data_IF_615309922159
#
_entry.id   IF_615309922159
#
_cell.length_a   1.000
_cell.length_b   1.000
_cell.length_c   1.000
_cell.angle_alpha   90.00
_cell.angle_beta   90.00
_cell.angle_gamma   90.00
#
_symmetry.space_group_name_H-M   'P 1'
#
loop_
_entity.id
_entity.type
_entity.pdbx_description
1 polymer ?
#
# COMPACT_ATOMS: atom_id res chain seq x y z
N UNK A 1 -6.79 -11.73 -14.48
CA UNK A 1 -6.86 -12.08 -13.07
C UNK A 1 -7.82 -11.34 -12.46
N UNK A 2 -9.31 -11.33 -11.96
CA UNK A 2 -10.06 -10.83 -10.94
C UNK A 2 -10.31 -11.38 -9.52
N UNK A 3 -9.40 -10.44 -8.61
CA UNK A 3 -9.58 -10.53 -7.20
C UNK A 3 -11.08 -10.48 -6.69
N UNK A 4 -11.35 -11.21 -5.71
CA UNK A 4 -12.49 -11.16 -4.84
C UNK A 4 -11.25 -9.50 -3.74
N UNK A 5 -12.51 -8.69 -2.95
CA UNK A 5 -11.38 -7.98 -1.85
C UNK A 5 -10.40 -8.48 -0.79
N UNK A 6 -11.27 -9.90 -0.39
CA UNK A 6 -10.87 -10.59 0.66
C UNK A 6 -9.29 -11.37 -0.21
N UNK A 7 -9.58 -11.95 -1.46
CA UNK A 7 -8.17 -12.05 -2.49
C UNK A 7 -6.82 -11.26 -2.13
N UNK A 8 -7.44 -9.92 -2.60
CA UNK A 8 -6.49 -8.64 -2.69
C UNK A 8 -6.13 -8.32 -1.09
N UNK A 9 -6.67 -8.55 -0.23
CA UNK A 9 -6.19 -7.86 0.80
C UNK A 9 -5.39 -8.84 1.62
N UNK A 10 -5.24 -10.48 1.32
CA UNK A 10 -4.54 -11.43 1.71
C UNK A 10 -3.01 -11.24 0.80
N UNK A 11 -3.39 -11.05 -0.49
CA UNK A 11 -2.02 -10.71 -1.60
C UNK A 11 -1.48 -9.69 -1.04
N UNK A 12 -1.74 -8.55 -0.91
CA UNK A 12 -1.16 -7.53 -0.31
C UNK A 12 -0.32 -8.16 1.27
N UNK A 13 -1.11 -8.76 1.98
CA UNK A 13 0.00 -8.98 3.02
C UNK A 13 1.06 -9.86 2.77
N UNK A 14 1.18 -10.93 2.32
CA UNK A 14 1.92 -11.94 1.36
C UNK A 14 2.64 -10.94 0.88
N UNK A 15 2.91 -9.84 0.11
CA UNK A 15 3.72 -8.92 -0.61
C UNK A 15 4.26 -8.50 0.18
N UNK A 16 3.37 -7.71 1.39
CA UNK A 16 4.40 -7.08 2.37
C UNK A 16 5.08 -7.81 3.56
N UNK A 17 4.73 -8.52 3.91
CA UNK A 17 5.34 -9.53 4.87
C UNK A 17 5.80 -10.87 4.28
N UNK A 18 5.60 -11.63 3.40
CA UNK A 18 6.51 -12.50 2.78
C UNK A 18 5.69 -13.62 3.70
N UNK A 19 6.05 -14.31 4.68
CA UNK A 19 5.53 -15.43 5.23
C UNK A 19 4.70 -15.12 6.69
N UNK A 20 3.31 -15.93 6.52
CA UNK A 20 2.49 -15.20 7.17
C UNK A 20 1.67 -17.22 7.34
N UNK A 21 1.70 -16.71 9.18
CA UNK A 21 0.62 -18.08 9.43
C UNK A 21 -0.51 -17.92 9.56
N UNK A 22 -1.46 -18.95 9.89
CA UNK A 22 -2.73 -18.94 9.94
C UNK A 22 -3.48 -17.77 10.67
N UNK A 23 -3.21 -17.67 11.67
CA UNK A 23 -2.91 -16.49 12.78
C UNK A 23 -2.74 -15.00 12.11
N UNK A 24 -1.98 -14.90 11.53
CA UNK A 24 -1.52 -13.72 11.18
C UNK A 24 -2.64 -13.51 10.26
N UNK A 25 -2.84 -14.01 9.24
CA UNK A 25 -4.30 -14.00 8.23
C UNK A 25 -5.76 -13.79 8.68
N UNK A 26 -5.93 -14.71 9.50
CA UNK A 26 -7.04 -14.66 10.53
C UNK A 26 -7.49 -12.88 10.63
N UNK A 27 -6.17 -12.10 11.46
CA UNK A 27 -6.24 -11.15 11.86
C UNK A 27 -5.70 -10.08 11.27
N UNK A 28 -5.41 -10.37 10.09
CA UNK A 28 -5.45 -9.47 9.05
C UNK A 28 -6.83 -9.16 8.60
N UNK A 29 -7.40 -10.32 7.95
CA UNK A 29 -8.67 -10.15 7.28
C UNK A 29 -9.83 -10.60 8.18
N UNK A 30 -9.91 -10.13 9.27
CA UNK A 30 -10.72 -10.10 10.72
C UNK A 30 -11.89 -11.41 10.41
N UNK A 31 -11.51 -12.62 10.15
CA UNK A 31 -12.28 -13.56 9.91
C UNK A 31 -11.95 -14.84 10.31
N UNK A 32 -12.71 -15.77 10.35
CA UNK A 32 -12.37 -17.57 11.40
C UNK A 32 -11.27 -18.09 10.62
N UNK A 33 -10.63 -19.33 11.17
CA UNK A 33 -9.40 -19.55 10.64
C UNK A 33 -10.39 -20.28 9.33
N UNK A 34 -11.29 -21.05 9.50
CA UNK A 34 -11.91 -21.70 8.11
C UNK A 34 -12.27 -20.81 7.21
N UNK A 35 -12.49 -19.89 7.21
CA UNK A 35 -12.49 -18.78 6.20
C UNK A 35 -11.27 -18.11 5.66
N UNK A 36 -10.27 -18.12 6.59
CA UNK A 36 -8.44 -18.14 5.79
C UNK A 36 -8.73 -19.13 4.86
N UNK A 37 -8.95 -20.36 5.07
CA UNK A 37 -8.51 -21.08 4.41
C UNK A 37 -9.31 -21.42 3.17
N UNK A 38 -10.31 -21.01 2.90
CA UNK A 38 -10.83 -20.79 1.42
C UNK A 38 -10.68 -19.79 0.87
N UNK A 39 -10.35 -18.42 1.68
CA UNK A 39 -9.59 -17.39 1.16
C UNK A 39 -8.21 -17.80 0.23
N UNK A 40 -7.02 -18.61 0.85
CA UNK A 40 -5.96 -19.10 0.43
C UNK A 40 -6.96 -20.00 -0.82
N UNK A 41 -7.65 -20.85 -0.47
CA UNK A 41 -7.76 -21.96 -1.75
C UNK A 41 -7.86 -20.79 -3.12
N UNK A 42 -8.84 -19.79 -2.82
CA UNK A 42 -9.84 -19.06 -4.08
C UNK A 42 -8.37 -18.54 -4.37
N UNK A 43 -7.37 -17.73 -3.56
CA UNK A 43 -6.48 -16.63 -4.27
C UNK A 43 -5.51 -17.84 -4.41
N UNK A 44 -4.86 -19.06 -4.60
CA UNK A 44 -4.71 -20.16 -5.17
C UNK A 44 -4.97 -20.30 -6.39
N UNK A 45 -6.27 -20.58 -6.51
CA UNK A 45 -6.60 -20.72 -7.92
C UNK A 45 -6.70 -19.51 -8.70
N UNK A 46 -6.62 -18.52 -8.36
CA UNK A 46 -6.36 -16.79 -8.65
C UNK A 46 -5.08 -16.46 -9.61
N UNK A 47 -4.12 -17.20 -8.53
CA UNK A 47 -2.86 -17.49 -9.08
C UNK A 47 -1.99 -18.34 -9.83
N UNK A 48 -2.70 -19.56 -10.30
CA UNK A 48 -2.23 -20.62 -11.28
C UNK A 48 -2.16 -20.10 -12.72
N UNK A 49 -2.83 -19.10 -13.04
CA UNK A 49 -2.84 -18.59 -14.85
C UNK A 49 -1.10 -17.66 -14.42
N UNK A 50 -1.03 -16.89 -13.45
CA UNK A 50 0.13 -16.08 -13.49
C UNK A 50 1.66 -17.76 -12.81
N UNK A 51 1.49 -18.91 -13.02
CA UNK A 51 2.51 -19.76 -12.16
C UNK A 51 3.13 -19.41 -10.81
N UNK A 52 2.18 -18.88 -10.41
CA UNK A 52 2.56 -18.50 -8.58
C UNK A 52 1.62 -19.43 -7.76
N UNK A 53 2.57 -19.65 -6.52
CA UNK A 53 2.21 -20.67 -6.03
C UNK A 53 2.35 -20.49 -4.50
N UNK A 54 0.81 -20.69 -3.77
CA UNK A 54 1.05 -20.70 -2.02
C UNK A 54 2.04 -21.58 -1.64
N UNK A 55 3.07 -21.33 -0.95
CA UNK A 55 3.71 -23.03 -0.54
C UNK A 55 3.55 -22.83 1.31
N UNK A 56 3.21 -24.24 2.11
CA UNK A 56 3.28 -24.06 3.58
C UNK A 56 4.80 -24.56 3.65
N UNK A 57 5.33 -23.93 4.65
CA UNK A 57 6.53 -24.45 5.88
C UNK A 57 6.73 -23.96 6.80
N UNK A 58 6.98 -24.75 7.22
CA UNK A 58 6.66 -24.90 9.38
C UNK A 58 5.30 -24.08 9.54
N UNK A 59 3.94 -24.19 9.52
CA UNK A 59 3.15 -23.73 9.49
C UNK A 59 2.83 -22.26 9.13
N UNK A 60 3.63 -21.58 7.98
CA UNK A 60 3.56 -20.16 7.55
C UNK A 60 3.81 -20.65 6.32
N UNK A 61 2.85 -19.65 5.08
CA UNK A 61 2.73 -19.94 3.91
C UNK A 61 3.27 -18.39 3.05
N UNK A 62 3.73 -18.52 2.13
CA UNK A 62 4.56 -17.61 1.43
C UNK A 62 4.17 -17.70 -0.39
N UNK A 63 4.39 -16.96 -1.23
CA UNK A 63 4.43 -17.09 -2.57
C UNK A 63 5.95 -17.39 -3.13
N UNK A 64 5.35 -18.35 -4.07
CA UNK A 64 6.76 -18.67 -5.14
C UNK A 64 6.20 -18.26 -6.49
N UNK A 65 7.39 -18.26 -7.08
CA UNK A 65 7.11 -18.12 -8.85
C UNK A 65 8.09 -16.71 -8.93
N UNK A 66 7.26 -16.39 -10.47
CA UNK A 66 7.49 -14.98 -10.89
C UNK A 66 6.62 -13.93 -10.41
N UNK A 67 7.20 -13.04 -9.10
CA UNK A 67 6.48 -12.43 -8.71
C UNK A 67 6.45 -11.19 -9.28
N UNK A 68 7.13 -10.70 -10.33
CA UNK A 68 7.23 -9.29 -11.00
C UNK A 68 5.65 -9.29 -12.19
N UNK A 69 5.56 -10.61 -12.07
CA UNK A 69 4.07 -10.48 -12.83
C UNK A 69 2.38 -10.00 -11.94
N UNK A 70 2.93 -9.61 -10.72
CA UNK A 70 2.40 -8.96 -10.28
C UNK A 70 2.56 -7.14 -9.53
N UNK A 71 3.38 -6.74 -10.54
CA UNK A 71 3.58 -5.44 -10.34
C UNK A 71 2.75 -4.76 -10.61
N UNK A 72 1.80 -4.71 -11.73
CA UNK A 72 0.27 -4.77 -12.15
C UNK A 72 -0.78 -4.28 -10.82
N UNK A 73 -0.58 -5.40 -10.37
CA UNK A 73 -1.17 -5.45 -9.12
C UNK A 73 -1.05 -4.49 -7.52
N UNK A 74 0.08 -4.52 -7.95
CA UNK A 74 0.72 -3.90 -6.85
C UNK A 74 1.13 -2.26 -6.89
N UNK A 75 0.94 -1.70 -8.30
CA UNK A 75 1.29 -0.67 -8.75
C UNK A 75 0.55 0.94 -8.49
N UNK A 76 -0.48 0.06 -7.62
CA UNK A 76 -1.36 0.87 -6.54
C UNK A 76 -0.58 0.62 -5.00
N UNK A 77 0.60 0.67 -4.40
CA UNK A 77 0.56 1.09 -3.40
C UNK A 77 -0.17 1.68 -2.75
N UNK A 78 -0.91 1.56 -2.27
CA UNK A 78 -2.16 2.24 -1.19
C UNK A 78 -1.20 2.61 0.11
N UNK A 79 -0.96 3.59 0.04
CA UNK A 79 0.11 4.06 1.30
C UNK A 79 -1.14 4.61 2.28
N UNK A 80 -1.29 3.93 3.44
CA UNK A 80 -1.72 4.30 4.46
C UNK A 80 -1.65 6.07 4.61
N UNK A 81 -3.05 6.57 5.28
CA UNK A 81 -2.57 8.11 5.73
C UNK A 81 -1.56 8.54 6.26
N UNK A 82 -1.31 7.51 7.67
CA UNK A 82 -0.02 7.96 8.09
C UNK A 82 1.37 7.92 7.22
N UNK A 83 1.58 7.18 6.46
CA UNK A 83 2.42 6.85 5.43
C UNK A 83 2.78 8.01 4.43
N UNK A 84 1.31 7.90 3.79
CA UNK A 84 1.22 9.59 3.03
C UNK A 84 1.44 10.56 3.26
N UNK A 85 1.27 11.29 4.83
CA UNK A 85 1.51 12.66 5.39
C UNK A 85 3.11 12.31 5.84
N UNK A 86 3.95 11.03 6.50
CA UNK A 86 5.34 11.32 6.40
C UNK A 86 5.74 11.23 5.26
N UNK A 87 5.43 11.01 3.97
CA UNK A 87 5.97 10.78 2.80
C UNK A 87 6.16 12.20 2.52
N UNK A 88 4.94 13.00 2.38
CA UNK A 88 4.64 14.36 1.68
C UNK A 88 5.72 15.09 2.69
N UNK A 89 5.70 14.52 4.14
CA UNK A 89 6.68 15.34 4.68
C UNK A 89 7.89 15.73 4.39
N UNK A 90 8.77 14.32 4.39
CA UNK A 90 9.73 14.13 4.08
C UNK A 90 10.25 14.50 2.69
N UNK A 91 9.68 14.63 1.92
CA UNK A 91 9.83 15.64 0.64
C UNK A 91 9.74 17.06 1.02
N UNK A 92 8.92 17.83 1.59
CA UNK A 92 9.05 18.69 1.99
C UNK A 92 10.02 19.40 2.21
N UNK A 93 10.88 18.47 3.34
CA UNK A 93 12.00 18.87 4.02
C UNK A 93 12.78 18.96 3.70
N UNK A 94 12.84 17.60 2.25
CA UNK A 94 14.56 17.54 1.71
C UNK A 94 14.87 18.33 0.32
N UNK A 95 13.25 18.87 -0.26
CA UNK A 95 13.25 19.31 -1.32
C UNK A 95 13.40 20.67 -1.27
N UNK A 96 14.92 21.51 -1.76
CA UNK A 96 14.98 22.76 -1.40
C UNK A 96 14.28 23.92 -2.72
N UNK A 97 13.61 23.14 -3.67
CA UNK A 97 13.10 23.70 -4.89
C UNK A 97 11.89 23.43 -4.71
N UNK A 98 11.15 23.18 -3.67
CA UNK A 98 9.95 23.08 -3.37
C UNK A 98 9.02 21.42 -4.05
N UNK A 99 8.16 20.87 -3.97
CA UNK A 99 7.13 20.01 -4.39
C UNK A 99 5.92 20.24 -5.07
N UNK A 100 5.91 19.63 -6.34
CA UNK A 100 4.60 19.87 -7.05
C UNK A 100 3.55 19.43 -6.46
N UNK A 101 2.59 18.90 -6.76
CA UNK A 101 1.06 18.21 -6.47
C UNK A 101 1.38 17.27 -7.44
N UNK A 102 1.54 17.66 -8.73
CA UNK A 102 1.60 16.61 -10.27
C UNK A 102 2.41 15.47 -9.47
N UNK A 103 3.76 15.69 -8.97
CA UNK A 103 4.78 14.83 -8.14
C UNK A 103 4.12 14.25 -7.66
N UNK A 104 3.73 14.73 -6.10
CA UNK A 104 3.38 14.08 -5.41
C UNK A 104 2.10 12.76 -5.55
N UNK A 105 0.97 13.19 -6.48
CA UNK A 105 -0.10 12.63 -7.21
C UNK A 105 0.81 11.19 -7.55
N UNK A 106 1.67 11.33 -8.54
CA UNK A 106 2.82 10.22 -9.43
C UNK A 106 3.23 9.24 -8.26
N UNK A 107 3.71 10.16 -7.04
CA UNK A 107 4.55 8.81 -6.10
C UNK A 107 3.37 7.98 -4.92
N UNK A 108 2.43 8.99 -5.01
CA UNK A 108 2.00 8.29 -4.04
C UNK A 108 0.23 7.90 -4.60
N UNK A 109 0.31 7.17 -5.69
CA UNK A 109 -1.15 6.85 -6.55
C UNK A 109 -2.44 7.34 -6.17
N UNK A 110 -2.60 8.56 -5.87
CA UNK A 110 -3.47 9.63 -5.01
C UNK A 110 -4.11 10.68 -5.98
N UNK A 111 -5.28 11.32 -5.84
CA UNK A 111 -6.17 12.35 -6.65
C UNK A 111 -5.01 13.86 -5.94
N UNK A 112 -5.45 14.19 -6.80
CA UNK A 112 -5.35 16.02 -6.13
C UNK A 112 -5.48 16.21 -4.93
N UNK A 113 -7.22 15.94 -4.90
CA UNK A 113 -7.55 16.76 -3.57
C UNK A 113 -7.30 15.83 -2.59
N UNK A 114 -7.02 14.41 -3.06
CA UNK A 114 -5.98 13.71 -1.35
C UNK A 114 -4.77 14.66 -0.93
N UNK A 115 -4.00 14.69 -2.25
CA UNK A 115 -2.83 15.60 -1.43
C UNK A 115 -2.78 17.47 -0.63
N UNK A 116 -4.15 17.68 -1.30
CA UNK A 116 -4.17 19.22 -1.04
C UNK A 116 -5.07 18.71 0.63
N UNK A 117 -5.69 17.52 0.75
CA UNK A 117 -6.25 17.37 1.99
C UNK A 117 -4.76 16.74 3.26
N UNK A 118 -4.06 15.84 2.81
CA UNK A 118 -2.83 15.63 3.33
C UNK A 118 -2.06 16.79 3.28
N UNK A 119 -1.34 17.37 3.16
CA UNK A 119 -0.99 19.03 2.96
C UNK A 119 -1.41 19.45 4.32
N UNK A 120 -2.81 19.79 4.17
CA UNK A 120 -3.54 20.94 5.36
C UNK A 120 -3.19 19.90 6.57
N UNK A 121 -3.08 18.94 6.41
CA UNK A 121 -2.84 18.17 7.92
C UNK A 121 -1.59 18.41 8.07
N UNK A 122 -0.56 17.63 6.93
CA UNK A 122 0.70 18.17 7.95
C UNK A 122 1.15 19.70 8.41
N UNK A 123 0.99 21.20 7.92
CA UNK A 123 0.78 22.14 7.78
C UNK A 123 0.43 22.18 9.25
N UNK A 124 -1.07 21.84 9.61
CA UNK A 124 -1.77 22.32 11.26
C UNK A 124 -0.48 21.49 12.21
N UNK A 125 0.07 20.51 11.60
CA UNK A 125 1.09 19.39 12.68
C UNK A 125 2.99 20.25 12.78
N UNK A 126 2.64 21.20 11.92
CA UNK A 126 4.33 21.51 11.20
C UNK A 126 3.60 23.15 12.36
N UNK A 127 3.13 23.41 12.02
CA UNK A 127 2.82 24.63 12.93
C UNK A 127 3.25 24.76 14.22
N UNK A 128 3.50 23.41 14.96
CA UNK A 128 3.31 23.19 16.63
C UNK A 128 4.66 23.29 16.67
N UNK A 129 5.50 23.16 15.90
CA UNK A 129 7.19 23.58 15.68
C UNK A 129 7.37 24.45 14.71
N UNK A 130 6.41 25.91 14.58
CA UNK A 130 6.83 26.94 13.79
C UNK A 130 7.25 26.84 12.83
N UNK A 131 6.56 25.99 11.72
CA UNK A 131 7.63 25.21 10.81
C UNK A 131 6.36 25.78 9.44
N UNK A 132 6.51 27.24 8.71
CA UNK A 132 5.62 27.32 8.14
C UNK A 132 5.20 26.48 6.43
N UNK A 133 4.71 25.95 5.60
CA UNK A 133 4.43 26.12 4.69
C UNK A 133 4.41 26.80 3.22
N UNK A 134 5.68 27.26 2.63
CA UNK A 134 5.32 28.25 1.37
C UNK A 134 4.73 27.69 0.35
N UNK A 135 3.11 27.98 -0.18
CA UNK A 135 2.83 27.83 -1.23
C UNK A 135 3.33 29.03 -2.58
N UNK A 136 3.53 27.86 -3.60
CA UNK A 136 3.81 29.09 -4.71
C UNK A 136 3.12 28.35 -5.90
N UNK A 137 2.38 30.02 -5.89
CA UNK A 137 1.73 29.40 -7.82
C UNK A 137 2.59 29.82 -8.72
N UNK A 138 2.25 28.78 -9.61
CA UNK A 138 2.92 29.07 -10.97
C UNK A 138 1.97 29.80 -11.65
N UNK A 139 2.15 30.90 -12.02
CA UNK A 139 1.20 31.66 -12.90
C UNK A 139 2.02 31.59 -14.00
N UNK A 140 1.42 30.98 -14.98
CA UNK A 140 1.83 30.51 -16.34
C UNK A 140 1.06 31.12 -17.74
#
# INVERSE_FOLDING_TARGET
MQLTRREEELLKAFLNYGKLSIDNMSDILKVSKRTVYRVLNDLTDSLEPLHIVIYKDDQKYYLSGNLEALQSFTSQESFTKCERLNLITYHLLINEQGVTNDYLQVILGVSNITVIQDIALIEERLADFNIPILLMMWFG
#
